data_IF_357001801150
#
_entry.id   IF_357001801150
#
_cell.length_a   1.000
_cell.length_b   1.000
_cell.length_c   1.000
_cell.angle_alpha   90.00
_cell.angle_beta   90.00
_cell.angle_gamma   90.00
#
_symmetry.space_group_name_H-M   'P 1'
#
loop_
_entity.id
_entity.type
_entity.pdbx_description
1 polymer ?
#
# COMPACT_ATOMS: atom_id res chain seq x y z
N UNK A 1 -19.08 -16.15 9.90
CA UNK A 1 -17.54 -16.00 9.80
C UNK A 1 -17.26 -14.34 9.32
N UNK A 2 -16.53 -13.91 10.27
CA UNK A 2 -15.63 -12.54 10.02
C UNK A 2 -14.55 -12.65 9.34
N UNK A 3 -14.22 -12.57 7.47
CA UNK A 3 -13.05 -13.44 6.94
C UNK A 3 -11.93 -12.28 7.20
N UNK A 4 -11.77 -11.83 8.43
CA UNK A 4 -10.01 -11.74 8.90
C UNK A 4 -9.30 -13.14 8.87
N UNK A 5 -8.17 -13.01 7.90
CA UNK A 5 -7.36 -13.57 7.90
C UNK A 5 -6.13 -13.86 7.66
N UNK A 6 -5.45 -14.74 7.69
CA UNK A 6 -3.66 -15.13 8.13
C UNK A 6 -3.92 -14.73 6.50
N UNK A 7 -2.43 -14.51 6.55
CA UNK A 7 -1.41 -14.71 5.32
C UNK A 7 -0.92 -15.70 4.12
N UNK A 8 -1.22 -16.05 3.49
CA UNK A 8 -0.32 -17.27 2.81
C UNK A 8 0.42 -16.64 1.72
N UNK A 9 1.64 -17.21 1.60
CA UNK A 9 2.41 -17.00 -0.04
C UNK A 9 2.83 -18.04 -0.32
N UNK A 10 2.64 -18.32 -1.82
CA UNK A 10 3.22 -19.74 -3.10
C UNK A 10 3.90 -18.43 -4.24
N UNK A 11 4.95 -19.43 -3.95
CA UNK A 11 5.99 -18.86 -5.14
C UNK A 11 6.02 -19.79 -6.19
N UNK A 12 6.56 -18.50 -7.51
CA UNK A 12 6.34 -19.39 -8.82
C UNK A 12 7.98 -19.42 -9.12
N UNK A 13 8.36 -20.50 -9.46
CA UNK A 13 9.76 -20.53 -9.87
C UNK A 13 10.29 -19.94 -11.34
N UNK A 14 11.34 -19.79 -11.64
CA UNK A 14 11.47 -18.89 -12.72
C UNK A 14 11.68 -19.74 -14.29
N UNK A 15 10.72 -21.07 -14.19
CA UNK A 15 10.82 -22.21 -15.56
C UNK A 15 9.30 -21.60 -15.18
N UNK A 16 8.58 -21.65 -14.49
CA UNK A 16 7.42 -20.80 -14.33
C UNK A 16 6.28 -21.62 -13.67
N UNK A 17 6.78 -22.81 -12.37
CA UNK A 17 6.17 -24.09 -12.26
C UNK A 17 5.64 -23.49 -10.68
N UNK A 18 4.63 -23.34 -10.39
CA UNK A 18 4.35 -22.87 -8.76
C UNK A 18 4.05 -24.00 -7.34
N UNK A 19 4.78 -23.76 -6.56
CA UNK A 19 5.27 -23.89 -5.59
C UNK A 19 3.77 -25.14 -5.32
N UNK A 20 3.71 -26.54 -4.82
CA UNK A 20 2.50 -27.35 -4.74
C UNK A 20 2.15 -26.88 -3.63
N UNK A 21 2.75 -26.61 -1.81
CA UNK A 21 2.36 -25.68 -1.02
C UNK A 21 2.27 -24.08 -0.50
N UNK A 22 1.48 -23.75 -0.17
CA UNK A 22 1.83 -22.21 0.17
C UNK A 22 2.50 -22.25 2.16
N UNK A 23 3.53 -21.41 2.23
CA UNK A 23 3.81 -20.98 3.08
C UNK A 23 2.84 -19.73 4.06
N UNK A 24 2.61 -20.43 4.93
CA UNK A 24 2.08 -19.07 6.17
C UNK A 24 2.97 -18.14 6.16
N UNK A 25 2.80 -17.25 6.06
CA UNK A 25 3.36 -15.69 6.39
C UNK A 25 3.47 -14.96 7.50
N UNK A 26 1.93 -14.75 7.96
CA UNK A 26 1.31 -14.09 8.89
C UNK A 26 0.11 -15.10 9.75
N UNK A 27 0.07 -15.68 11.04
CA UNK A 27 -1.08 -16.29 11.43
C UNK A 27 -1.94 -15.19 11.80
N UNK A 28 -1.68 -13.98 12.50
CA UNK A 28 -3.32 -13.52 12.99
C UNK A 28 -4.77 -13.17 12.24
N UNK A 29 -5.22 -13.33 13.00
CA UNK A 29 -7.05 -13.75 11.99
C UNK A 29 -7.19 -12.24 12.12
N UNK A 30 -6.59 -11.28 12.27
CA UNK A 30 -7.64 -9.68 12.43
C UNK A 30 -6.41 -9.06 11.12
N UNK A 31 -5.98 -9.67 10.32
CA UNK A 31 -5.83 -8.97 8.88
C UNK A 31 -6.83 -8.63 8.63
N UNK A 32 -6.62 -7.34 7.91
CA UNK A 32 -7.90 -6.48 7.24
C UNK A 32 -7.64 -6.12 5.64
N UNK A 33 -6.54 -6.33 5.94
CA UNK A 33 -5.38 -5.92 3.88
C UNK A 33 -4.25 -6.37 4.22
N UNK A 34 -3.68 -6.42 2.99
CA UNK A 34 -2.35 -6.80 2.87
C UNK A 34 -1.69 -5.58 1.86
N UNK A 35 -0.51 -5.38 1.84
CA UNK A 35 0.21 -4.75 0.18
C UNK A 35 1.66 -5.29 0.61
N UNK A 36 1.95 -6.03 -0.65
CA UNK A 36 3.44 -5.77 -1.07
C UNK A 36 4.56 -5.06 -2.39
N UNK A 37 5.54 -5.14 -1.74
CA UNK A 37 6.06 -4.18 -2.65
C UNK A 37 7.54 -5.13 -3.11
N UNK A 38 8.03 -5.03 -4.14
CA UNK A 38 9.92 -5.10 -4.51
C UNK A 38 10.49 -4.03 -4.04
N UNK A 39 11.76 -4.00 -3.69
CA UNK A 39 12.36 -2.51 -3.06
C UNK A 39 13.75 -2.95 -3.92
N UNK A 40 14.06 -1.82 -4.39
CA UNK A 40 15.41 -1.68 -5.25
C UNK A 40 16.63 -2.76 -5.07
N UNK A 41 16.74 -2.93 -3.85
CA UNK A 41 17.42 -3.99 -3.34
C UNK A 41 17.27 -5.51 -3.67
N UNK A 42 15.85 -5.55 -4.52
CA UNK A 42 15.85 -6.98 -4.91
C UNK A 42 14.42 -7.61 -3.67
N UNK A 43 14.61 -7.04 -2.46
CA UNK A 43 14.10 -7.66 -1.55
C UNK A 43 12.33 -7.69 -1.68
N UNK A 44 11.78 -8.48 -1.06
CA UNK A 44 10.04 -8.50 -0.74
C UNK A 44 9.85 -7.71 0.08
N UNK A 45 8.60 -7.49 0.34
CA UNK A 45 8.24 -6.36 1.80
C UNK A 45 6.89 -6.90 1.37
N UNK A 46 6.20 -7.11 2.97
CA UNK A 46 4.48 -7.43 2.88
C UNK A 46 4.70 -6.17 4.22
N UNK A 47 3.05 -5.74 4.48
CA UNK A 47 2.40 -4.90 5.03
C UNK A 47 1.50 -5.71 5.23
N UNK A 48 0.68 -5.71 6.21
CA UNK A 48 -0.72 -5.90 6.84
C UNK A 48 -1.18 -5.13 7.99
N UNK A 49 -2.22 -4.40 7.39
CA UNK A 49 -3.12 -3.83 8.42
C UNK A 49 -3.81 -4.41 9.20
N UNK A 50 -4.00 -4.81 10.62
CA UNK A 50 -4.87 -5.14 11.85
C UNK A 50 -5.51 -4.38 12.39
N UNK A 51 -6.89 -4.26 12.22
CA UNK A 51 -7.73 -3.26 12.83
C UNK A 51 -7.72 -3.54 14.41
N UNK A 52 -7.61 -2.68 15.40
CA UNK A 52 -6.94 -3.14 16.58
C UNK A 52 -5.77 -3.19 16.96
N UNK A 53 -4.80 -3.00 16.20
CA UNK A 53 -3.81 -2.54 16.41
C UNK A 53 -2.59 -2.18 15.62
N UNK A 54 -3.28 -1.73 14.06
CA UNK A 54 -1.89 -1.31 13.21
C UNK A 54 -1.22 -1.98 12.20
N UNK A 55 -0.81 -1.21 11.27
CA UNK A 55 0.54 -1.61 10.36
C UNK A 55 1.77 -2.58 10.83
N UNK A 56 1.83 -4.01 10.39
CA UNK A 56 3.03 -4.56 10.48
C UNK A 56 3.86 -4.65 9.44
N UNK A 57 5.34 -4.34 9.36
CA UNK A 57 6.05 -5.02 8.30
C UNK A 57 6.72 -5.79 8.22
N UNK A 58 6.75 -6.86 7.52
CA UNK A 58 7.95 -8.03 7.36
C UNK A 58 8.59 -7.52 5.92
N UNK A 59 9.83 -8.39 6.16
CA UNK A 59 10.94 -7.81 4.68
C UNK A 59 10.86 -9.74 4.89
N UNK A 60 10.57 -9.75 3.48
CA UNK A 60 10.30 -11.20 2.72
C UNK A 60 9.77 -11.70 3.63
N UNK A 61 10.80 -13.23 4.31
CA UNK A 61 10.49 -14.66 5.37
C UNK A 61 10.97 -14.52 6.70
N UNK A 62 11.38 -13.07 6.63
CA UNK A 62 11.50 -12.94 8.00
C UNK A 62 10.80 -13.54 9.39
N UNK A 63 11.15 -13.89 10.21
CA UNK A 63 10.31 -14.72 11.26
C UNK A 63 9.50 -13.72 12.07
N UNK A 64 9.92 -12.27 12.46
CA UNK A 64 9.02 -11.82 12.87
C UNK A 64 8.86 -10.46 11.89
N UNK A 65 7.58 -10.02 12.49
CA UNK A 65 6.85 -8.47 11.74
C UNK A 65 7.43 -7.58 12.87
N UNK A 66 7.46 -6.31 12.31
CA UNK A 66 7.71 -4.95 12.96
C UNK A 66 6.48 -4.26 12.71
N UNK A 67 6.20 -3.96 13.65
CA UNK A 67 4.78 -2.89 14.11
C UNK A 67 5.38 -1.45 13.53
N UNK A 68 5.02 -1.22 12.29
CA UNK A 68 5.25 0.23 12.06
C UNK A 68 4.16 1.70 12.06
N UNK A 69 3.14 1.10 12.41
CA UNK A 69 1.78 2.09 13.00
C UNK A 69 1.36 1.42 13.94
N UNK A 70 1.14 2.24 15.02
CA UNK A 70 0.24 1.59 16.20
C UNK A 70 -1.36 1.93 16.09
N UNK A 71 -1.82 2.83 15.21
CA UNK A 71 -3.33 3.27 15.56
C UNK A 71 -3.92 2.18 14.90
N UNK A 72 -5.21 1.95 16.00
CA UNK A 72 -6.29 0.41 15.76
C UNK A 72 -7.03 1.09 14.49
N UNK A 73 -7.41 1.71 14.01
CA UNK A 73 -8.24 2.39 13.45
C UNK A 73 -7.90 2.14 12.05
N UNK A 74 -7.13 1.49 11.52
CA UNK A 74 -6.32 1.04 9.94
C UNK A 74 -7.60 0.03 9.61
N UNK A 75 -7.79 0.66 8.46
CA UNK A 75 -9.03 0.03 7.69
C UNK A 75 -8.42 -0.95 6.49
N UNK A 76 -7.39 0.07 5.55
CA UNK A 76 -7.15 -0.74 4.48
C UNK A 76 -5.47 -0.09 4.34
N UNK A 77 -4.55 -0.64 3.65
CA UNK A 77 -3.11 -0.41 3.45
C UNK A 77 -2.56 -0.62 2.04
N UNK A 78 -1.78 0.05 0.91
CA UNK A 78 -1.31 -0.12 0.10
C UNK A 78 0.63 0.65 0.18
N UNK A 79 1.41 0.17 -0.75
CA UNK A 79 2.47 0.66 -0.73
C UNK A 79 3.43 1.11 -1.93
N UNK A 80 4.45 1.57 -1.84
CA UNK A 80 4.78 2.00 -3.58
C UNK A 80 6.49 1.90 -2.68
N UNK A 81 7.79 1.21 -4.19
CA UNK A 81 8.78 1.53 -3.48
C UNK A 81 9.29 2.60 -4.78
N UNK A 82 10.68 3.03 -4.41
CA UNK A 82 11.02 4.14 -5.65
C UNK A 82 12.32 3.48 -5.95
N UNK A 83 13.21 3.34 -7.11
CA UNK A 83 14.28 3.61 -7.56
C UNK A 83 15.61 3.62 -6.61
N UNK A 84 15.38 4.59 -5.77
CA UNK A 84 16.05 5.29 -4.82
C UNK A 84 16.14 4.61 -3.56
N UNK A 85 15.43 3.56 -3.42
CA UNK A 85 15.14 2.46 -2.51
C UNK A 85 14.61 2.92 -0.97
N UNK A 86 14.05 3.91 -1.14
CA UNK A 86 13.27 4.08 -0.47
C UNK A 86 11.58 4.17 -0.68
N UNK A 87 10.77 3.77 0.82
CA UNK A 87 9.04 3.13 0.30
C UNK A 87 8.40 3.68 0.97
N UNK A 88 7.07 4.06 0.74
CA UNK A 88 5.73 4.52 1.47
C UNK A 88 5.28 3.34 1.54
N UNK A 89 4.48 3.64 2.53
CA UNK A 89 3.15 2.47 3.07
C UNK A 89 2.24 4.00 3.69
N UNK A 90 0.95 3.32 2.87
CA UNK A 90 -0.18 4.26 3.08
C UNK A 90 -1.42 3.54 3.69
N UNK A 91 -2.27 4.16 4.71
CA UNK A 91 -3.15 3.72 5.12
C UNK A 91 -4.08 4.67 5.54
N UNK A 92 -5.48 3.70 5.10
CA UNK A 92 -6.96 4.91 5.67
C UNK A 92 -6.79 4.89 6.79
N UNK A 93 -6.93 5.56 7.45
CA UNK A 93 -7.64 5.57 9.10
C UNK A 93 -8.67 5.94 8.88
N UNK A 94 -9.64 4.95 9.91
CA UNK A 94 -10.92 5.28 9.93
C UNK A 94 -11.51 6.75 10.40
N UNK A 95 -12.14 7.41 10.36
CA UNK A 95 -12.60 9.17 10.47
C UNK A 95 -11.66 10.00 10.73
N UNK A 96 -10.33 9.59 9.72
CA UNK A 96 -9.38 10.70 9.78
C UNK A 96 -8.68 10.69 8.34
N UNK A 97 -9.34 9.83 7.30
CA UNK A 97 -8.19 9.91 6.02
C UNK A 97 -7.13 9.40 5.82
N UNK A 98 -6.04 9.41 5.35
CA UNK A 98 -5.08 8.57 4.49
C UNK A 98 -3.48 9.57 5.33
N UNK A 99 -2.99 8.08 6.13
CA UNK A 99 -1.03 8.83 6.60
C UNK A 99 -0.36 7.94 5.37
N UNK A 100 0.87 8.71 5.74
CA UNK A 100 2.09 7.76 4.55
C UNK A 100 2.62 7.77 5.88
N UNK A 101 4.01 7.19 5.69
CA UNK A 101 4.81 6.41 6.40
C UNK A 101 5.88 6.19 5.78
N UNK A 102 7.20 6.73 5.56
CA UNK A 102 8.27 6.72 4.82
C UNK A 102 9.58 5.21 5.73
N UNK A 103 10.02 4.65 4.51
CA UNK A 103 11.44 4.05 5.03
C UNK A 103 12.26 3.98 4.00
N UNK A 104 13.02 5.25 4.49
CA UNK A 104 14.44 5.69 4.35
C UNK A 104 15.60 4.04 3.32
N UNK A 105 16.42 4.74 2.53
CA UNK A 105 17.00 3.60 1.51
C UNK A 105 18.13 1.94 2.77
N UNK A 106 18.22 3.42 3.87
CA UNK A 106 19.12 2.68 5.02
C UNK A 106 18.35 1.55 5.84
N UNK A 107 16.95 1.59 5.62
CA UNK A 107 15.96 0.11 6.11
C UNK A 107 15.02 0.91 7.25
N UNK A 108 15.69 2.31 7.73
CA UNK A 108 14.58 3.01 9.21
C UNK A 108 13.84 3.59 8.92
N UNK A 109 12.62 3.03 9.75
CA UNK A 109 11.35 3.92 9.25
C UNK A 109 11.70 5.32 9.84
N UNK A 110 10.51 6.18 9.50
CA UNK A 110 10.35 7.46 10.34
C UNK A 110 9.71 7.22 11.24
N UNK A 111 10.07 8.29 11.85
CA UNK A 111 9.31 8.07 13.60
C UNK A 111 7.74 8.28 13.23
N UNK A 112 7.67 9.18 12.41
CA UNK A 112 6.08 10.04 12.18
C UNK A 112 5.94 10.05 10.90
N UNK A 113 4.08 9.49 11.25
CA UNK A 113 3.76 9.76 9.65
C UNK A 113 3.18 10.94 9.62
N UNK A 114 3.24 11.17 7.93
CA UNK A 114 2.75 12.27 7.57
C UNK A 114 1.38 12.02 6.95
N UNK A 115 0.17 13.11 7.69
CA UNK A 115 -0.82 13.21 6.94
C UNK A 115 -0.97 14.05 5.91
N UNK A 116 -1.58 12.93 4.72
CA UNK A 116 -1.29 13.02 3.30
C UNK A 116 -2.72 13.33 2.54
N UNK A 117 -4.33 12.92 3.42
CA UNK A 117 -4.69 13.13 2.91
C UNK A 117 -5.83 13.49 4.25
N UNK A 118 -6.95 14.15 3.99
CA UNK A 118 -8.03 14.90 5.78
C UNK A 118 -9.39 14.27 5.14
N UNK A 119 -9.45 13.78 4.29
CA UNK A 119 -10.81 13.36 3.56
C UNK A 119 -11.41 11.93 4.75
N UNK A 120 -12.15 11.90 5.28
CA UNK A 120 -12.49 10.59 5.89
C UNK A 120 -13.18 9.86 5.21
N UNK A 121 -14.00 10.07 4.23
CA UNK A 121 -14.84 9.30 3.26
C UNK A 121 -13.54 8.79 2.01
N UNK A 122 -12.56 8.34 2.47
CA UNK A 122 -11.23 7.62 1.35
C UNK A 122 -11.72 6.15 2.10
N UNK A 123 -12.13 5.57 1.03
CA UNK A 123 -12.54 3.92 1.38
C UNK A 123 -11.58 2.83 1.11
N UNK A 124 -10.78 2.66 -0.48
CA UNK A 124 -10.07 2.02 -0.62
C UNK A 124 -9.09 2.84 -1.42
N UNK A 125 -7.86 2.52 -1.46
CA UNK A 125 -6.83 3.08 -1.89
C UNK A 125 -5.34 1.97 -2.51
N UNK A 126 -4.69 2.43 -3.84
CA UNK A 126 -3.68 2.37 -4.07
C UNK A 126 -2.88 3.17 -4.63
N UNK A 127 -1.40 2.45 -5.12
CA UNK A 127 -0.48 3.27 -4.96
C UNK A 127 0.64 2.79 -5.94
N UNK A 128 1.77 3.59 -6.37
CA UNK A 128 2.94 3.18 -7.90
C UNK A 128 3.82 4.33 -7.41
N UNK A 129 4.98 4.25 -7.38
CA UNK A 129 6.06 4.48 -7.64
C UNK A 129 6.64 3.93 -9.22
N UNK A 130 7.15 5.26 -9.89
CA UNK A 130 7.64 5.19 -11.08
C UNK A 130 9.10 5.25 -11.30
N UNK A 131 9.79 5.06 -12.56
CA UNK A 131 11.45 5.05 -12.55
C UNK A 131 11.69 6.17 -12.51
N UNK A 132 11.04 7.27 -12.54
CA UNK A 132 10.95 9.00 -12.18
C UNK A 132 11.29 9.52 -11.17
N UNK A 133 11.20 8.49 -9.98
CA UNK A 133 10.97 8.74 -9.08
C UNK A 133 9.74 9.45 -8.06
N UNK A 134 8.88 9.49 -9.00
CA UNK A 134 7.23 9.75 -8.80
C UNK A 134 6.74 9.02 -7.84
N UNK A 135 5.72 9.31 -6.99
CA UNK A 135 4.65 7.95 -6.67
C UNK A 135 3.26 8.61 -6.92
N UNK A 136 2.73 8.10 -7.40
CA UNK A 136 1.35 8.50 -7.73
C UNK A 136 0.36 7.44 -6.35
N UNK A 137 -0.32 8.22 -6.09
CA UNK A 137 -1.28 7.71 -4.66
C UNK A 137 -3.24 7.85 -5.33
N UNK A 138 -3.50 7.19 -5.07
CA UNK A 138 -4.80 6.77 -5.60
C UNK A 138 -5.91 6.28 -4.20
N UNK A 139 -6.68 7.25 -4.08
CA UNK A 139 -7.60 7.06 -3.14
C UNK A 139 -9.83 7.24 -4.05
N UNK A 140 -9.93 6.36 -3.30
CA UNK A 140 -11.31 5.52 -3.78
C UNK A 140 -12.19 6.47 -2.65
N UNK A 141 -13.16 7.46 -3.34
CA UNK A 141 -14.01 7.99 -2.46
C UNK A 141 -15.57 7.63 -3.02
N UNK A 142 -16.16 6.78 -2.01
CA UNK A 142 -17.58 6.17 -2.50
C UNK A 142 -18.44 7.14 -3.01
N UNK A 143 -19.67 6.95 -4.21
CA UNK A 143 -20.20 8.35 -4.28
C UNK A 143 -19.46 9.52 -5.28
N UNK A 144 -18.19 9.23 -5.56
CA UNK A 144 -17.25 10.40 -5.71
C UNK A 144 -16.53 9.75 -7.20
N UNK A 145 -15.79 8.62 -6.85
CA UNK A 145 -15.01 8.33 -7.88
C UNK A 145 -13.21 8.05 -7.28
N UNK A 146 -12.46 8.26 -8.34
CA UNK A 146 -11.58 7.86 -8.09
C UNK A 146 -10.24 9.43 -8.04
N UNK A 147 -9.56 9.81 -7.02
CA UNK A 147 -8.97 10.98 -6.61
C UNK A 147 -7.53 10.23 -6.96
N UNK A 148 -6.19 11.28 -7.96
CA UNK A 148 -5.07 11.08 -7.28
C UNK A 148 -4.33 12.29 -6.72
N UNK A 149 -3.07 11.63 -5.77
CA UNK A 149 -2.19 12.97 -4.83
C UNK A 149 -0.81 12.29 -5.72
N UNK A 150 0.32 13.46 -6.15
CA UNK A 150 1.53 13.03 -6.85
C UNK A 150 2.41 13.64 -5.79
N UNK A 151 3.40 12.99 -5.56
CA UNK A 151 4.68 12.80 -5.18
C UNK A 151 5.70 13.17 -6.06
N UNK A 152 6.43 14.27 -6.12
CA UNK A 152 6.89 14.49 -7.16
C UNK A 152 9.00 14.09 -6.45
N UNK A 153 9.53 13.85 -7.62
CA UNK A 153 10.85 12.93 -7.31
C UNK A 153 11.72 13.77 -6.10
N UNK A 154 11.62 15.03 -6.02
CA UNK A 154 12.00 15.70 -4.87
C UNK A 154 10.99 15.62 -3.57
N UNK A 155 10.61 14.74 -3.72
CA UNK A 155 9.83 14.06 -2.31
C UNK A 155 8.39 15.21 -1.99
N UNK A 156 8.32 16.10 -2.28
CA UNK A 156 7.11 16.72 -2.32
C UNK A 156 5.93 16.32 -3.03
N UNK A 157 4.86 16.30 -1.85
CA UNK A 157 3.25 15.76 -2.42
C UNK A 157 2.35 17.47 -3.09
N UNK A 158 1.52 16.75 -4.30
CA UNK A 158 0.68 18.00 -4.28
C UNK A 158 -0.13 18.46 -3.11
N UNK A 159 -0.06 19.88 -3.05
CA UNK A 159 -1.21 20.42 -1.73
C UNK A 159 -2.77 19.66 -2.08
N UNK A 160 -3.08 19.44 -3.45
CA UNK A 160 -4.47 19.10 -3.79
C UNK A 160 -4.15 17.78 -4.33
N UNK A 161 -5.72 16.68 -4.42
CA UNK A 161 -5.93 15.80 -5.06
C UNK A 161 -6.84 16.29 -6.67
N UNK A 162 -6.55 15.74 -7.11
CA UNK A 162 -6.65 15.80 -9.10
C UNK A 162 -7.82 14.58 -8.64
N UNK A 163 -9.03 14.82 -8.99
CA UNK A 163 -10.48 13.55 -9.95
C UNK A 163 -9.84 13.23 -10.98
N UNK A 164 -9.87 11.75 -11.03
CA UNK A 164 -9.28 11.04 -12.23
C UNK A 164 -10.49 10.86 -12.72
N UNK A 165 -11.16 10.33 -12.26
CA UNK A 165 -12.82 9.44 -12.64
C UNK A 165 -13.85 9.64 -11.81
N UNK A 166 -15.14 10.05 -12.56
CA UNK A 166 -16.19 10.62 -11.95
C UNK A 166 -17.34 9.57 -11.41
N UNK A 167 -16.81 8.29 -12.22
CA UNK A 167 -17.65 6.63 -11.14
C UNK A 167 -17.72 6.82 -10.32
N UNK A 168 -19.15 6.91 -9.84
CA UNK A 168 -19.70 7.06 -8.35
C UNK A 168 -19.79 5.77 -7.84
N UNK A 169 -19.94 4.71 -8.97
CA UNK A 169 -20.12 3.19 -8.41
C UNK A 169 -19.06 1.98 -8.22
N UNK A 170 -17.81 2.81 -8.27
CA UNK A 170 -16.46 2.06 -8.08
C UNK A 170 -16.36 1.78 -6.19
N UNK A 171 -15.97 0.42 -6.61
CA UNK A 171 -16.44 -0.26 -4.97
C UNK A 171 -14.89 -0.36 -4.72
N UNK A 172 -13.48 -0.82 -5.60
CA UNK A 172 -12.50 -1.24 -5.09
C UNK A 172 -11.58 -0.28 -6.96
N UNK A 173 -10.55 -0.56 -6.08
CA UNK A 173 -9.34 0.00 -6.62
C UNK A 173 -8.13 -0.87 -6.87
N UNK A 174 -7.44 -0.39 -7.67
CA UNK A 174 -6.07 -0.89 -8.33
C UNK A 174 -4.89 -0.14 -9.46
N UNK A 175 -4.07 -0.10 -9.31
CA UNK A 175 -2.91 0.59 -9.86
C UNK A 175 -1.80 -0.40 -10.45
N UNK A 176 -1.04 0.48 -11.75
CA UNK A 176 0.01 -0.72 -11.77
C UNK A 176 0.92 0.44 -13.12
N UNK A 177 2.60 0.58 -13.08
CA UNK A 177 3.07 0.73 -13.46
C UNK A 177 4.38 0.42 -14.39
N UNK A 178 4.30 0.94 -15.86
CA UNK A 178 4.52 -0.07 -16.94
C UNK A 178 6.20 0.38 -17.14
N UNK A 179 7.06 -0.40 -17.66
CA UNK A 179 8.56 -0.05 -17.72
C UNK A 179 8.40 1.20 -18.42
N UNK A 180 7.59 1.16 -19.96
CA UNK A 180 7.79 2.38 -20.92
C UNK A 180 7.36 3.97 -19.78
N UNK A 181 7.25 3.68 -18.16
CA UNK A 181 6.32 4.78 -17.64
C UNK A 181 5.09 5.13 -17.31
N UNK A 182 4.50 4.56 -18.35
CA UNK A 182 2.85 4.57 -18.37
C UNK A 182 2.57 4.44 -16.87
N UNK A 183 1.11 4.26 -16.59
CA UNK A 183 0.42 4.08 -15.35
C UNK A 183 -1.23 4.06 -15.45
N UNK A 184 -1.53 2.99 -15.20
CA UNK A 184 -2.97 2.54 -15.35
C UNK A 184 -3.82 2.45 -13.81
N UNK A 185 -4.86 2.70 -13.76
CA UNK A 185 -5.76 2.80 -12.90
C UNK A 185 -6.88 2.12 -13.06
N UNK A 186 -6.82 0.47 -12.66
CA UNK A 186 -8.48 0.26 -12.82
C UNK A 186 -9.40 0.50 -11.38
N UNK A 187 -10.46 0.26 -11.92
CA UNK A 187 -11.80 0.57 -10.84
C UNK A 187 -12.61 -0.84 -11.14
N UNK A 188 -13.19 -1.48 -10.34
CA UNK A 188 -14.60 -1.85 -10.28
C UNK A 188 -15.49 -1.67 -9.32
N UNK A 189 -17.02 -2.32 -10.22
CA UNK A 189 -17.77 -1.76 -9.92
C UNK A 189 -18.38 -3.22 -8.78
#
# INVERSE_FOLDING_TARGET
PDPHGTVYARSRDAAGVWETNATRVDANPNIAGIAGTKNADGSMHIFAAVPGSGIWHRKAWEANATQIDTNPNVKAVTAASLPNGTMHVFAVIEGSGVWTRTRAANGVWNNNAVHLDSNPAIDGISATGLADGTIHFFGLVPGSGIWERTRNANGVWNTNANQIDTNDSISDIASAALPDGTLHVFGAI
#
